data_IF_854660711253
#
_entry.id   IF_854660711253
#
_cell.length_a   1.000
_cell.length_b   1.000
_cell.length_c   1.000
_cell.angle_alpha   90.00
_cell.angle_beta   90.00
_cell.angle_gamma   90.00
#
_symmetry.space_group_name_H-M   'P 1'
#
loop_
_entity.id
_entity.type
_entity.pdbx_description
1 polymer ?
#
# COMPACT_ATOMS: atom_id res chain seq x y z
N UNK A 1 11.63 -16.61 7.66
CA UNK A 1 12.29 -16.54 6.66
C UNK A 1 12.24 -15.59 5.95
N UNK A 2 13.53 -15.32 4.95
CA UNK A 2 13.79 -13.90 4.21
C UNK A 2 12.63 -14.42 3.18
N UNK A 3 11.92 -13.27 2.69
CA UNK A 3 11.45 -13.44 1.66
C UNK A 3 11.87 -13.97 0.18
N UNK A 4 11.29 -15.16 -0.60
CA UNK A 4 12.02 -15.13 -1.67
C UNK A 4 12.29 -14.05 -2.77
N UNK A 5 13.15 -13.66 -3.31
CA UNK A 5 13.56 -12.60 -4.06
C UNK A 5 12.44 -12.91 -5.55
N UNK A 6 11.61 -12.05 -5.62
CA UNK A 6 10.87 -11.54 -6.84
C UNK A 6 11.81 -11.14 -8.03
N UNK A 7 11.44 -11.40 -9.04
CA UNK A 7 12.31 -10.48 -10.21
C UNK A 7 12.13 -9.04 -10.20
N UNK A 8 13.07 -8.15 -10.23
CA UNK A 8 12.76 -6.48 -10.52
C UNK A 8 12.20 -5.67 -11.99
N UNK A 9 12.11 -5.27 -12.15
CA UNK A 9 11.37 -4.57 -13.18
C UNK A 9 11.69 -2.71 -12.53
N UNK A 10 11.83 -2.04 -14.17
CA UNK A 10 12.01 -0.73 -13.92
C UNK A 10 10.78 0.03 -14.22
N UNK A 11 10.01 0.40 -13.67
CA UNK A 11 9.04 1.67 -14.22
C UNK A 11 9.28 3.46 -14.09
N UNK A 12 9.45 3.44 -15.05
CA UNK A 12 10.43 5.24 -15.00
C UNK A 12 11.46 5.16 -14.53
N UNK A 13 12.33 5.68 -13.09
CA UNK A 13 13.18 5.81 -12.67
C UNK A 13 13.17 5.20 -11.45
N UNK A 14 11.93 4.04 -11.00
CA UNK A 14 12.30 3.62 -9.78
C UNK A 14 11.78 1.69 -10.06
N UNK A 15 12.45 0.99 -9.33
CA UNK A 15 12.72 -0.65 -9.08
C UNK A 15 11.78 -0.77 -8.49
N UNK A 16 10.72 -1.94 -8.88
CA UNK A 16 9.33 -2.62 -8.56
C UNK A 16 9.86 -3.90 -8.86
N UNK A 17 9.50 -5.02 -7.93
CA UNK A 17 9.30 -6.50 -7.71
C UNK A 17 7.83 -6.49 -9.14
N UNK A 18 8.70 -7.45 -9.88
CA UNK A 18 7.78 -7.84 -11.32
C UNK A 18 6.16 -8.60 -10.54
N UNK A 19 6.06 -9.22 -9.33
CA UNK A 19 4.65 -9.19 -9.09
C UNK A 19 4.72 -8.21 -7.31
N UNK A 20 3.48 -7.57 -7.74
CA UNK A 20 3.00 -6.82 -6.66
C UNK A 20 2.18 -7.27 -5.71
N UNK A 21 1.46 -7.12 -4.54
CA UNK A 21 0.40 -7.65 -3.56
C UNK A 21 -0.84 -6.44 -3.98
N UNK A 22 -1.54 -6.80 -4.51
CA UNK A 22 -2.97 -6.11 -4.58
C UNK A 22 -3.67 -6.00 -2.71
N UNK A 23 -3.66 -4.93 -2.17
CA UNK A 23 -4.45 -4.55 -0.74
C UNK A 23 -5.61 -4.69 -0.53
N UNK A 24 -6.32 -4.81 -1.83
CA UNK A 24 -7.62 -4.08 -2.07
C UNK A 24 -8.57 -5.34 -1.28
N UNK A 25 -9.30 -4.46 -0.07
CA UNK A 25 -10.35 -5.38 0.79
C UNK A 25 -9.73 -6.52 1.71
N UNK A 26 -8.41 -6.24 1.98
CA UNK A 26 -7.99 -7.23 3.12
C UNK A 26 -8.65 -7.30 4.35
N UNK A 27 -9.82 -5.72 4.49
CA UNK A 27 -10.49 -6.52 6.24
C UNK A 27 -11.33 -6.40 5.71
N UNK A 28 -12.24 -6.90 4.63
CA UNK A 28 -13.02 -7.77 4.05
C UNK A 28 -12.82 -8.83 3.68
N UNK A 29 -12.31 -9.25 2.39
CA UNK A 29 -12.13 -10.59 1.83
C UNK A 29 -11.03 -11.88 2.28
N UNK A 30 -9.70 -11.02 2.69
CA UNK A 30 -8.71 -11.90 2.68
C UNK A 30 -7.89 -12.42 4.01
N UNK A 31 -8.26 -12.19 5.21
CA UNK A 31 -7.85 -12.60 6.67
C UNK A 31 -6.23 -12.45 6.47
N UNK A 32 -6.04 -13.06 7.72
CA UNK A 32 -4.56 -12.31 8.16
C UNK A 32 -3.16 -12.86 7.63
N UNK A 33 -3.44 -12.61 5.99
CA UNK A 33 -2.48 -12.73 5.01
C UNK A 33 -1.25 -11.88 4.92
N UNK A 34 -0.90 -10.90 5.42
CA UNK A 34 -0.02 -10.01 5.07
C UNK A 34 0.94 -10.67 5.39
N UNK A 35 1.35 -11.62 6.27
CA UNK A 35 2.96 -12.12 6.56
C UNK A 35 3.30 -13.57 4.96
N UNK A 36 1.88 -13.62 4.92
CA UNK A 36 2.41 -15.07 3.62
C UNK A 36 3.07 -14.21 2.54
N UNK A 37 2.15 -13.02 2.24
CA UNK A 37 2.05 -11.72 0.77
C UNK A 37 3.76 -11.71 1.02
N UNK A 38 4.06 -11.48 2.03
CA UNK A 38 5.66 -10.95 2.23
C UNK A 38 6.13 -12.06 1.97
N UNK A 39 6.24 -12.84 2.43
CA UNK A 39 6.93 -14.17 2.55
C UNK A 39 6.96 -14.59 0.96
N UNK A 40 5.76 -14.44 0.19
CA UNK A 40 6.11 -14.67 -0.96
C UNK A 40 6.71 -13.70 -2.31
N UNK A 41 7.38 -12.64 -1.70
CA UNK A 41 8.03 -11.63 -2.13
C UNK A 41 7.15 -10.27 -3.19
N UNK A 42 6.17 -10.53 -2.33
CA UNK A 42 4.87 -9.66 -2.95
C UNK A 42 5.24 -8.15 -2.15
N UNK A 43 5.27 -7.06 -2.74
CA UNK A 43 5.40 -5.43 -2.18
C UNK A 43 3.76 -5.14 -3.22
N UNK A 44 3.53 -4.25 -1.75
CA UNK A 44 2.09 -3.72 -1.76
C UNK A 44 1.48 -2.50 -2.63
N UNK A 45 0.10 -3.05 -3.05
CA UNK A 45 -0.13 -1.81 -3.60
C UNK A 45 -1.76 -1.70 -3.03
N UNK A 46 -2.04 -0.28 -3.13
CA UNK A 46 -3.43 0.33 -2.24
C UNK A 46 -4.99 0.17 -3.48
N UNK A 47 -6.21 -0.50 -2.21
CA UNK A 47 -7.06 1.09 -2.16
C UNK A 47 -8.50 0.01 -1.28
N UNK A 48 -9.37 0.63 -1.06
CA UNK A 48 -10.86 0.41 -0.39
C UNK A 48 -10.65 0.28 1.64
N UNK A 49 -11.71 1.27 1.89
CA UNK A 49 -11.92 1.01 3.29
C UNK A 49 -10.66 1.06 4.31
N UNK A 50 -10.35 0.29 5.47
CA UNK A 50 -9.92 -0.13 6.69
C UNK A 50 -8.42 -0.80 6.08
N UNK A 51 -8.59 -0.64 5.27
CA UNK A 51 -7.16 -2.01 4.78
C UNK A 51 -6.15 -1.21 5.24
N UNK A 52 -5.96 0.03 4.67
CA UNK A 52 -4.99 0.94 5.27
C UNK A 52 -4.36 1.30 6.78
N UNK A 53 -5.13 1.01 7.35
CA UNK A 53 -5.42 1.00 8.84
C UNK A 53 -4.66 -0.55 9.61
N UNK A 54 -5.13 -1.17 8.42
CA UNK A 54 -4.67 -2.78 8.94
C UNK A 54 -3.06 -3.01 8.58
N UNK A 55 -2.81 -2.66 7.20
CA UNK A 55 -1.60 -2.13 6.80
C UNK A 55 -0.77 -1.54 8.01
N UNK A 56 -1.18 -0.51 8.19
CA UNK A 56 0.06 0.76 9.27
C UNK A 56 0.49 -0.24 10.77
N UNK A 57 -1.00 -0.96 10.90
CA UNK A 57 -1.27 -1.65 12.03
C UNK A 57 0.32 -3.06 11.87
N UNK A 58 0.29 -3.59 10.46
CA UNK A 58 1.29 -4.37 10.75
C UNK A 58 2.77 -4.19 10.50
N UNK A 59 2.70 -2.75 9.28
CA UNK A 59 3.61 -2.17 9.57
C UNK A 59 4.69 -1.72 11.25
N UNK A 60 3.82 -1.39 11.86
CA UNK A 60 4.11 -1.12 13.51
C UNK A 60 4.44 -2.14 13.98
N UNK A 61 3.68 -3.23 13.76
CA UNK A 61 4.06 -4.40 14.76
C UNK A 61 5.50 -5.10 14.17
N UNK A 62 6.00 -5.17 13.04
CA UNK A 62 6.96 -5.81 12.04
C UNK A 62 8.30 -4.86 11.59
N UNK A 63 8.05 -3.83 11.85
CA UNK A 63 9.32 -2.73 11.33
C UNK A 63 9.39 -2.59 9.67
N UNK A 64 8.57 -3.56 9.04
CA UNK A 64 9.23 -3.98 7.92
C UNK A 64 8.43 -2.90 6.70
N UNK A 65 8.26 -1.81 7.47
CA UNK A 65 7.86 -0.80 5.96
C UNK A 65 9.17 -0.60 5.45
N UNK A 66 10.24 -0.30 5.76
CA UNK A 66 11.48 -0.10 4.82
C UNK A 66 11.43 -1.17 4.13
N UNK A 67 11.29 -2.66 3.95
CA UNK A 67 11.45 -3.40 3.14
C UNK A 67 10.17 -3.30 1.98
N UNK A 68 9.33 -2.73 2.03
CA UNK A 68 8.18 -1.83 0.83
C UNK A 68 8.08 -1.11 0.20
N UNK A 69 8.20 -1.29 -1.09
CA UNK A 69 7.74 -0.25 -2.42
C UNK A 69 6.19 -0.16 -1.84
N UNK A 70 5.76 0.76 -1.45
CA UNK A 70 4.64 1.47 -1.11
C UNK A 70 3.71 2.20 -2.16
N UNK A 71 3.12 1.40 -2.96
CA UNK A 71 1.95 2.49 -3.34
C UNK A 71 0.41 2.82 -3.13
N UNK A 72 0.51 4.02 -2.66
CA UNK A 72 -1.54 4.84 -3.00
C UNK A 72 -2.17 5.32 -3.85
N UNK A 73 -3.01 5.53 -3.74
CA UNK A 73 -4.03 6.30 -4.92
C UNK A 73 -4.70 7.39 -4.50
N UNK A 74 -5.72 8.27 -5.32
CA UNK A 74 -6.80 9.46 -4.76
C UNK A 74 -7.45 9.41 -5.98
N UNK A 75 -8.64 10.17 -5.28
CA UNK A 75 -9.50 10.82 -6.53
C UNK A 75 -11.12 9.95 -6.20
N UNK A 76 -11.26 9.09 -5.97
CA UNK A 76 -12.39 8.76 -5.65
C UNK A 76 -13.42 9.25 -4.21
N UNK A 77 -14.43 9.50 -4.37
CA UNK A 77 -15.01 9.90 -3.42
C UNK A 77 -16.26 8.81 -2.75
N UNK A 78 -16.64 9.28 -1.73
CA UNK A 78 -17.71 8.13 -1.73
C UNK A 78 -18.93 7.58 -2.02
N UNK A 79 -19.58 8.75 -3.04
CA UNK A 79 -20.59 8.92 -3.93
C UNK A 79 -20.04 8.13 -5.00
N UNK A 80 -18.51 7.58 -5.17
CA UNK A 80 -18.38 6.86 -6.53
C UNK A 80 -18.05 8.25 -7.57
N UNK A 81 -17.86 9.33 -7.20
CA UNK A 81 -17.59 10.92 -8.49
C UNK A 81 -16.12 10.96 -7.74
N UNK A 82 -15.41 11.41 -8.99
CA UNK A 82 -13.77 11.75 -9.16
C UNK A 82 -13.59 13.60 -8.68
N UNK A 83 -12.58 13.10 -8.18
CA UNK A 83 -12.37 14.79 -7.47
C UNK A 83 -10.95 14.63 -7.17
N UNK A 84 -10.00 15.54 -8.87
CA UNK A 84 -8.78 15.88 -8.89
C UNK A 84 -8.23 16.64 -8.48
N UNK A 85 -9.07 17.30 -7.76
CA UNK A 85 -8.58 19.18 -7.05
C UNK A 85 -6.84 18.60 -6.51
N UNK A 86 -6.45 20.04 -6.78
CA UNK A 86 -5.06 19.92 -5.82
C UNK A 86 -5.17 20.21 -4.55
N UNK A 87 -5.99 20.72 -3.62
CA UNK A 87 -6.43 21.01 -2.46
C UNK A 87 -6.76 19.52 -1.85
N UNK A 88 -7.52 18.33 -3.15
CA UNK A 88 -8.41 17.32 -2.78
C UNK A 88 -7.03 16.35 -2.52
N UNK A 89 -5.85 16.28 -3.15
CA UNK A 89 -4.73 15.70 -3.73
C UNK A 89 -3.99 15.75 -2.17
N UNK A 90 -3.57 16.80 -2.02
CA UNK A 90 -3.07 17.18 -0.52
C UNK A 90 -3.77 16.37 0.54
N UNK A 91 -5.17 16.75 0.51
CA UNK A 91 -5.70 15.69 2.16
C UNK A 91 -6.06 14.49 2.13
N UNK A 92 -6.10 14.04 0.61
CA UNK A 92 -5.88 12.62 0.49
C UNK A 92 -4.89 11.75 1.21
N UNK A 93 -3.27 12.31 0.31
CA UNK A 93 -1.97 11.62 0.70
C UNK A 93 -1.98 12.19 1.95
N UNK A 94 -2.04 13.34 2.74
CA UNK A 94 -2.29 13.33 4.31
C UNK A 94 -2.99 12.31 5.55
N UNK A 95 -4.11 12.15 4.67
CA UNK A 95 -5.19 11.29 5.48
C UNK A 95 -4.29 9.95 5.69
N UNK A 96 -3.81 9.65 4.08
CA UNK A 96 -3.29 7.78 3.76
C UNK A 96 -1.88 8.10 4.45
N UNK A 97 -0.96 8.91 4.42
CA UNK A 97 0.18 8.77 5.52
C UNK A 97 -0.26 8.62 7.08
N UNK A 98 -1.48 9.14 7.36
CA UNK A 98 -2.09 9.02 9.05
C UNK A 98 -2.60 7.77 9.09
N UNK A 99 -3.04 7.25 7.98
CA UNK A 99 -3.98 5.98 8.66
C UNK A 99 -2.93 4.53 8.25
N UNK A 100 -2.40 4.64 7.30
CA UNK A 100 -0.39 3.91 7.16
C UNK A 100 0.26 3.98 8.42
N UNK A 101 0.51 5.10 8.97
CA UNK A 101 1.77 4.99 10.66
C UNK A 101 2.77 5.62 9.64
N UNK A 102 2.63 6.09 8.49
CA UNK A 102 4.28 6.29 7.63
C UNK A 102 4.29 7.55 7.73
N UNK A 103 5.83 7.99 7.27
CA UNK A 103 6.38 9.50 6.55
C UNK A 103 6.28 9.56 5.04
N UNK A 104 6.15 8.45 4.75
CA UNK A 104 6.49 8.56 2.73
C UNK A 104 5.40 7.24 2.54
N UNK A 105 5.00 7.71 1.18
CA UNK A 105 4.62 7.10 0.47
C UNK A 105 5.62 6.96 -1.19
N UNK A 106 5.93 5.72 -1.44
CA UNK A 106 7.00 5.89 -2.27
C UNK A 106 6.59 5.92 -3.96
N UNK A 107 4.68 5.70 -4.17
CA UNK A 107 4.11 6.01 -5.65
C UNK A 107 2.99 6.51 -5.20
#
# INVERSE_FOLDING_TARGET
MSPTPTPTRRIGNSLFPAIGFGAMGISTFYGPILDAAYAAGCTTADLYGDSKVLLGKWFKCTGRRVEIFLCTKFGFLPDLTVNGSPARVKEAAEASLAKLGVEIIDL
#
